data_IF_598884177993
#
_entry.id   IF_598884177993
#
_cell.length_a   1.000
_cell.length_b   1.000
_cell.length_c   1.000
_cell.angle_alpha   90.00
_cell.angle_beta   90.00
_cell.angle_gamma   90.00
#
_symmetry.space_group_name_H-M   'P 1'
#
loop_
_entity.id
_entity.type
_entity.pdbx_description
1 polymer ?
#
# COMPACT_ATOMS: atom_id res chain seq x y z
N UNK A 1 -14.93 27.24 -37.63
CA UNK A 1 -15.38 26.09 -37.31
C UNK A 1 -14.54 25.79 -36.30
N UNK A 2 -13.93 26.61 -35.36
CA UNK A 2 -14.52 25.34 -33.76
C UNK A 2 -13.75 24.70 -33.67
N UNK A 3 -12.18 24.51 -32.59
CA UNK A 3 -12.20 25.68 -31.18
C UNK A 3 -12.13 24.31 -30.51
N UNK A 4 -11.52 25.38 -29.88
CA UNK A 4 -10.92 24.41 -28.39
C UNK A 4 -9.34 24.61 -27.93
N UNK A 5 -8.10 25.00 -27.14
CA UNK A 5 -8.91 25.04 -25.67
C UNK A 5 -7.85 25.26 -25.04
N UNK A 6 -6.35 25.97 -25.15
CA UNK A 6 -5.63 26.31 -24.00
C UNK A 6 -5.85 26.79 -22.96
N UNK A 7 -5.69 26.39 -21.69
CA UNK A 7 -5.67 26.82 -20.05
C UNK A 7 -4.25 26.52 -19.72
N UNK A 8 -3.72 27.58 -18.93
CA UNK A 8 -2.53 27.79 -18.56
C UNK A 8 -2.28 26.62 -17.39
N UNK A 9 -0.65 26.50 -16.81
CA UNK A 9 -0.22 26.34 -15.92
C UNK A 9 -0.29 27.12 -15.01
N UNK A 10 -0.42 27.31 -13.53
CA UNK A 10 -0.01 28.07 -12.42
C UNK A 10 -0.20 27.75 -10.79
N UNK A 11 1.18 27.84 -10.72
CA UNK A 11 2.00 27.93 -9.53
C UNK A 11 0.80 27.66 -7.84
N UNK A 12 1.48 26.41 -7.70
CA UNK A 12 0.87 26.11 -6.17
C UNK A 12 2.53 25.76 -5.46
N UNK A 13 2.88 26.07 -4.41
CA UNK A 13 4.25 26.20 -3.58
C UNK A 13 4.38 25.46 -2.92
N UNK A 14 6.02 24.87 -2.93
CA UNK A 14 6.51 23.52 -2.13
C UNK A 14 6.24 23.75 -0.85
N UNK A 15 5.18 23.29 0.16
CA UNK A 15 5.62 23.11 1.49
C UNK A 15 6.49 22.29 2.07
N UNK A 16 7.62 22.32 3.09
CA UNK A 16 8.50 21.64 3.15
C UNK A 16 8.01 20.24 3.90
N UNK A 17 8.35 19.02 4.14
CA UNK A 17 8.14 18.08 4.67
C UNK A 17 9.42 18.25 5.73
N UNK A 18 9.12 18.78 7.09
CA UNK A 18 9.78 18.65 8.23
C UNK A 18 9.20 18.93 9.39
N UNK A 19 9.00 17.61 10.10
CA UNK A 19 8.93 17.64 11.64
C UNK A 19 9.14 16.25 12.15
N UNK A 20 10.17 15.61 12.46
CA UNK A 20 10.31 14.71 13.17
C UNK A 20 10.21 15.15 14.58
N UNK A 21 9.45 14.58 15.58
CA UNK A 21 9.30 14.77 17.06
C UNK A 21 10.47 15.06 17.67
N UNK A 22 10.89 16.20 18.36
CA UNK A 22 10.94 15.44 20.07
C UNK A 22 10.14 16.19 21.24
N UNK A 23 9.50 15.97 22.26
CA UNK A 23 9.65 16.33 23.38
C UNK A 23 9.19 15.85 24.63
N UNK A 24 10.02 15.35 25.39
CA UNK A 24 10.22 15.70 26.89
C UNK A 24 11.27 15.75 27.47
N UNK A 25 11.69 16.64 28.54
CA UNK A 25 10.54 17.19 29.45
C UNK A 25 11.03 18.52 30.01
N UNK A 26 10.80 19.52 30.99
CA UNK A 26 11.22 19.69 32.17
C UNK A 26 10.54 20.85 32.55
N UNK A 27 9.36 20.80 33.85
CA UNK A 27 9.06 21.65 34.90
C UNK A 27 9.07 22.90 34.57
N UNK A 28 7.86 23.63 35.76
CA UNK A 28 8.02 25.04 36.38
C UNK A 28 7.64 24.82 37.56
N UNK A 29 7.83 26.82 38.01
CA UNK A 29 8.42 27.06 39.28
C UNK A 29 7.21 27.83 39.49
N UNK A 30 6.58 28.48 40.75
CA UNK A 30 5.65 28.58 41.14
C UNK A 30 4.68 29.83 41.74
N UNK A 31 3.82 29.98 42.36
CA UNK A 31 3.51 30.63 43.26
C UNK A 31 2.99 30.46 44.54
N UNK A 32 3.02 31.10 45.83
CA UNK A 32 3.02 31.41 47.16
C UNK A 32 1.68 30.70 47.28
N UNK A 33 2.29 30.06 49.13
CA UNK A 33 1.88 29.37 49.71
C UNK A 33 0.47 30.13 50.47
N UNK A 34 -0.61 29.38 50.86
CA UNK A 34 -1.39 29.39 52.39
C UNK A 34 -1.59 28.22 52.48
N UNK A 35 -1.78 27.74 53.77
CA UNK A 35 -1.90 26.31 54.42
C UNK A 35 -3.36 25.86 54.84
N UNK A 36 -3.75 24.67 54.80
CA UNK A 36 -4.25 23.84 56.36
C UNK A 36 -4.86 22.51 55.74
N UNK A 37 -4.13 21.05 56.23
CA UNK A 37 -3.96 20.00 56.56
C UNK A 37 -5.35 18.76 55.52
N UNK A 38 -4.28 18.38 55.06
CA UNK A 38 -4.76 16.79 54.77
C UNK A 38 -6.41 15.95 55.28
N UNK A 39 -6.79 15.54 54.20
CA UNK A 39 -7.08 14.35 53.58
C UNK A 39 -6.79 13.37 53.05
N UNK A 40 -6.26 12.44 52.60
CA UNK A 40 -5.78 11.22 51.36
C UNK A 40 -6.27 10.77 50.28
N UNK A 41 -5.70 11.24 48.89
CA UNK A 41 -6.13 10.34 48.36
C UNK A 41 -5.21 10.90 47.07
N UNK A 42 -3.62 10.32 46.66
CA UNK A 42 -3.43 9.94 45.33
C UNK A 42 -3.32 8.80 45.17
N UNK A 43 -3.27 7.72 43.99
CA UNK A 43 -1.75 7.19 43.26
C UNK A 43 -1.70 8.18 42.48
N UNK A 44 -0.11 8.27 42.34
CA UNK A 44 0.37 9.03 41.42
C UNK A 44 1.22 8.30 40.83
N UNK A 45 0.54 7.49 39.29
CA UNK A 45 1.86 6.90 38.50
C UNK A 45 3.79 6.23 38.90
N UNK A 46 3.21 5.46 37.87
CA UNK A 46 4.82 4.67 37.32
C UNK A 46 5.68 4.05 37.81
N UNK A 47 6.46 3.55 36.96
CA UNK A 47 8.08 2.73 37.12
C UNK A 47 7.56 1.31 37.71
N UNK A 48 7.82 0.46 36.75
CA UNK A 48 8.25 -0.81 36.76
C UNK A 48 9.35 -1.09 35.79
N UNK A 49 10.80 -0.78 36.28
CA UNK A 49 11.92 -1.57 35.61
C UNK A 49 12.26 -2.64 36.71
N UNK A 50 12.70 -3.91 36.11
CA UNK A 50 13.61 -5.08 37.19
C UNK A 50 12.78 -5.99 37.86
N UNK A 51 12.87 -7.03 37.25
CA UNK A 51 13.91 -8.17 38.56
C UNK A 51 14.33 -8.95 37.49
N UNK A 52 15.58 -9.16 37.42
CA UNK A 52 16.40 -10.36 37.04
C UNK A 52 16.28 -11.26 37.97
N UNK A 53 16.44 -13.01 37.59
CA UNK A 53 16.00 -13.96 38.41
C UNK A 53 16.83 -14.87 38.24
N UNK A 54 18.00 -15.26 38.79
CA UNK A 54 19.32 -15.62 38.36
C UNK A 54 19.13 -17.63 39.06
N UNK A 55 19.08 -18.76 38.08
CA UNK A 55 19.33 -19.55 38.24
C UNK A 55 20.48 -20.09 37.27
N UNK A 56 21.22 -20.65 37.93
CA UNK A 56 22.50 -21.50 37.03
C UNK A 56 22.02 -23.02 36.69
N UNK A 57 22.34 -23.48 36.04
CA UNK A 57 22.56 -24.98 35.53
C UNK A 57 21.53 -25.55 34.74
N UNK A 58 21.39 -26.51 33.95
CA UNK A 58 23.06 -27.85 33.58
C UNK A 58 22.42 -27.61 31.64
N UNK A 59 24.31 -28.22 31.62
CA UNK A 59 24.20 -27.85 29.69
C UNK A 59 23.19 -29.51 29.25
N UNK A 60 22.62 -29.27 27.88
CA UNK A 60 22.71 -30.79 27.44
C UNK A 60 22.57 -30.10 26.16
N UNK A 61 23.72 -30.49 24.91
CA UNK A 61 24.29 -30.26 23.52
C UNK A 61 23.21 -31.36 22.67
N UNK A 62 23.38 -30.09 21.80
CA UNK A 62 23.71 -31.04 20.49
C UNK A 62 22.38 -29.82 19.21
N UNK A 63 23.29 -30.20 17.84
CA UNK A 63 22.77 -29.53 16.69
C UNK A 63 22.28 -28.61 16.43
N UNK A 64 23.01 -28.12 16.06
CA UNK A 64 22.65 -26.26 15.06
C UNK A 64 23.18 -27.20 13.78
N UNK A 65 21.97 -27.24 13.14
CA UNK A 65 22.17 -26.56 11.48
C UNK A 65 21.51 -25.07 11.33
N UNK A 66 22.34 -24.07 10.78
CA UNK A 66 22.30 -24.11 9.63
C UNK A 66 21.55 -23.36 8.90
N UNK A 67 21.31 -22.13 9.56
CA UNK A 67 20.75 -20.73 8.40
C UNK A 67 21.47 -20.16 8.32
N UNK A 68 22.09 -20.73 6.50
CA UNK A 68 22.39 -19.82 5.76
C UNK A 68 22.13 -18.94 5.60
N UNK A 69 22.37 -17.35 5.75
CA UNK A 69 21.68 -16.43 4.94
C UNK A 69 21.94 -16.53 3.83
N UNK A 70 20.96 -16.39 2.13
CA UNK A 70 21.00 -16.44 1.36
C UNK A 70 21.41 -15.05 1.29
N UNK A 71 22.46 -14.78 1.36
CA UNK A 71 22.77 -13.28 0.33
C UNK A 71 22.80 -12.98 -0.37
N UNK A 72 21.13 -13.53 -1.76
CA UNK A 72 21.46 -13.29 -3.17
C UNK A 72 22.39 -12.00 -3.42
N UNK A 73 23.50 -12.23 -3.97
CA UNK A 73 24.15 -11.41 -4.85
C UNK A 73 23.32 -10.63 -5.72
N UNK A 74 22.74 -9.29 -5.25
CA UNK A 74 22.29 -7.98 -6.40
C UNK A 74 22.72 -7.84 -6.67
N UNK A 75 23.50 -8.59 -8.16
CA UNK A 75 23.52 -7.55 -9.36
C UNK A 75 22.45 -6.48 -9.70
N UNK A 76 23.19 -5.51 -9.44
CA UNK A 76 22.48 -4.06 -9.21
C UNK A 76 22.03 -3.57 -10.81
N UNK A 77 21.25 -4.53 -11.40
CA UNK A 77 20.84 -3.80 -12.99
C UNK A 77 20.13 -2.65 -12.78
N UNK A 78 20.30 -1.74 -14.14
CA UNK A 78 19.80 -0.20 -13.80
C UNK A 78 18.07 -0.38 -13.91
N UNK A 79 17.76 -1.04 -14.02
CA UNK A 79 16.25 -1.06 -13.91
C UNK A 79 15.66 -1.34 -12.52
N UNK A 80 16.38 -1.46 -11.49
CA UNK A 80 16.04 -0.92 -10.27
C UNK A 80 15.62 0.42 -10.02
N UNK A 81 15.28 1.39 -10.71
CA UNK A 81 14.76 2.65 -9.95
C UNK A 81 13.54 3.04 -11.10
N UNK A 82 13.25 1.70 -11.72
CA UNK A 82 12.07 2.02 -12.81
C UNK A 82 11.06 1.33 -12.82
N UNK A 83 10.07 1.72 -13.01
CA UNK A 83 8.32 0.89 -13.06
C UNK A 83 8.63 -0.05 -14.19
N UNK A 84 8.29 -0.62 -14.51
CA UNK A 84 8.07 -1.85 -16.11
C UNK A 84 6.27 -1.99 -16.19
N UNK A 85 5.98 -2.03 -17.07
CA UNK A 85 4.47 -1.93 -17.66
C UNK A 85 4.09 -3.56 -17.46
N UNK A 86 4.10 -3.72 -16.21
CA UNK A 86 3.57 -4.87 -15.45
C UNK A 86 2.97 -4.94 -14.33
N UNK A 87 2.39 -6.06 -14.01
CA UNK A 87 0.66 -5.67 -12.75
C UNK A 87 0.10 -4.68 -13.00
N UNK A 88 0.07 -3.73 -11.76
CA UNK A 88 -1.15 -2.37 -12.24
C UNK A 88 -0.57 -1.36 -13.01
N UNK A 89 0.88 -1.94 -13.45
CA UNK A 89 1.34 -0.69 -14.73
C UNK A 89 1.43 -1.26 -15.85
N UNK A 90 0.81 -2.44 -16.04
CA UNK A 90 0.65 -3.02 -17.24
C UNK A 90 -0.62 -1.91 -17.85
N UNK A 91 0.08 -1.76 -19.68
CA UNK A 91 -0.72 -0.49 -20.52
C UNK A 91 -2.29 -1.67 -20.77
N UNK A 92 -2.16 -3.02 -20.80
CA UNK A 92 -2.93 -4.03 -21.38
C UNK A 92 -4.20 -4.27 -20.22
N UNK A 93 -5.31 -3.40 -20.49
CA UNK A 93 -6.48 -3.99 -19.13
C UNK A 93 -7.62 -5.10 -20.03
N UNK A 94 -7.72 -5.90 -19.37
CA UNK A 94 -9.37 -6.90 -18.91
C UNK A 94 -10.17 -6.23 -19.48
N UNK A 95 -11.36 -6.16 -19.72
CA UNK A 95 -12.50 -6.09 -20.05
C UNK A 95 -12.68 -5.78 -18.18
N UNK A 96 -12.90 -6.70 -17.13
CA UNK A 96 -12.96 -6.05 -15.90
C UNK A 96 -12.40 -5.11 -14.88
N UNK A 97 -11.06 -5.15 -15.79
CA UNK A 97 -10.02 -3.28 -15.80
C UNK A 97 -10.03 -2.60 -16.19
N UNK A 98 -10.47 -2.13 -17.30
CA UNK A 98 -11.00 -1.20 -18.21
C UNK A 98 -11.15 0.25 -17.42
N UNK A 99 -10.86 1.24 -18.24
CA UNK A 99 -11.59 2.63 -17.46
C UNK A 99 -12.28 2.72 -17.16
N UNK A 100 -13.63 2.81 -17.69
CA UNK A 100 -15.32 2.82 -17.56
C UNK A 100 -15.64 1.66 -16.44
N UNK A 101 -14.71 0.57 -16.52
CA UNK A 101 -15.38 -0.84 -15.37
C UNK A 101 -16.06 -0.38 -14.16
N UNK A 102 -16.57 -0.93 -13.49
CA UNK A 102 -16.98 -0.73 -11.86
C UNK A 102 -15.99 -1.23 -11.11
N UNK A 103 -14.89 -1.42 -11.48
CA UNK A 103 -13.81 -1.71 -10.85
C UNK A 103 -13.22 -0.01 -10.74
N UNK A 104 -12.46 0.15 -11.71
CA UNK A 104 -12.27 1.13 -12.19
C UNK A 104 -13.00 2.57 -11.63
N UNK A 105 -14.33 2.64 -11.55
CA UNK A 105 -15.12 3.63 -10.56
C UNK A 105 -15.04 3.32 -9.15
N UNK A 106 -14.99 2.37 -8.53
CA UNK A 106 -14.93 2.16 -7.37
C UNK A 106 -13.36 2.37 -6.58
N UNK A 107 -12.81 2.18 -7.64
CA UNK A 107 -11.15 2.27 -6.84
C UNK A 107 -10.87 4.52 -7.04
N UNK A 108 -11.65 5.18 -8.12
CA UNK A 108 -11.72 6.27 -8.46
C UNK A 108 -12.37 7.14 -7.33
N UNK A 109 -13.87 6.39 -6.90
CA UNK A 109 -14.86 6.90 -5.85
C UNK A 109 -13.75 6.92 -3.99
N UNK A 110 -12.97 6.17 -3.85
CA UNK A 110 -12.36 5.81 -2.81
C UNK A 110 -11.23 6.90 -2.97
N UNK A 111 -10.95 6.95 -4.26
CA UNK A 111 -9.46 7.85 -4.32
C UNK A 111 -9.94 9.62 -4.08
N UNK A 112 -11.10 9.68 -4.65
CA UNK A 112 -11.88 11.20 -4.19
C UNK A 112 -12.23 11.55 -2.98
N UNK A 113 -12.56 10.53 -1.97
CA UNK A 113 -13.24 10.76 -0.91
C UNK A 113 -11.92 10.84 -0.09
N UNK A 114 -10.86 10.48 -0.46
CA UNK A 114 -9.27 10.75 0.61
C UNK A 114 -9.19 12.15 1.13
N UNK A 115 -9.02 12.86 0.30
CA UNK A 115 -8.22 14.69 0.31
C UNK A 115 -9.02 15.20 1.32
N UNK A 116 -10.14 15.01 1.07
CA UNK A 116 -11.21 15.76 2.38
C UNK A 116 -11.19 15.32 3.19
N UNK A 117 -10.70 13.85 3.78
CA UNK A 117 -10.71 13.15 5.10
C UNK A 117 -9.45 13.46 5.81
N UNK A 118 -8.24 13.64 4.73
CA UNK A 118 -7.00 13.84 5.41
C UNK A 118 -7.18 15.22 5.96
N UNK A 119 -7.61 16.36 5.09
CA UNK A 119 -7.78 17.99 5.41
C UNK A 119 -8.53 17.90 6.73
N UNK A 120 -9.39 17.07 6.73
CA UNK A 120 -10.24 17.07 8.09
C UNK A 120 -9.43 16.80 9.64
N UNK A 121 -8.95 15.59 9.23
CA UNK A 121 -8.03 14.57 10.44
C UNK A 121 -7.64 15.97 10.75
N UNK A 122 -6.49 16.55 9.69
CA UNK A 122 -4.97 17.23 9.85
C UNK A 122 -5.80 18.58 11.10
N UNK A 123 -6.87 18.81 10.75
CA UNK A 123 -7.13 19.88 11.31
C UNK A 123 -7.64 19.89 12.34
N UNK A 124 -8.80 18.69 13.00
CA UNK A 124 -8.81 18.41 13.79
C UNK A 124 -7.62 18.07 15.16
N UNK A 125 -6.30 17.44 14.38
CA UNK A 125 -4.98 17.45 15.28
C UNK A 125 -4.38 18.67 15.52
N UNK A 126 -5.14 19.58 14.93
CA UNK A 126 -4.41 21.07 15.12
C UNK A 126 -5.74 21.75 15.89
N UNK A 127 -6.18 21.53 16.03
CA UNK A 127 -7.52 22.20 16.80
C UNK A 127 -6.97 21.12 18.50
N UNK A 128 -6.43 19.98 18.84
CA UNK A 128 -6.45 19.25 19.79
C UNK A 128 -5.01 19.99 20.68
N UNK A 129 -4.06 20.32 19.52
CA UNK A 129 -3.02 20.87 19.71
C UNK A 129 -2.65 22.67 20.48
N UNK A 130 -3.63 22.79 19.97
CA UNK A 130 -4.13 24.20 20.61
C UNK A 130 -5.30 24.06 21.83
N UNK A 131 -5.78 22.80 22.43
CA UNK A 131 -6.35 22.50 23.54
C UNK A 131 -7.64 22.96 23.54
N UNK A 132 -8.04 22.85 22.09
CA UNK A 132 -9.24 23.26 21.77
C UNK A 132 -10.48 21.68 21.82
N UNK A 133 -11.42 21.35 21.93
CA UNK A 133 -12.00 20.56 22.07
C UNK A 133 -12.66 20.14 21.04
N UNK A 134 -12.29 19.19 19.78
CA UNK A 134 -12.82 18.79 18.65
C UNK A 134 -14.20 19.34 18.60
N UNK A 135 -15.32 19.93 17.41
CA UNK A 135 -15.99 19.33 16.81
C UNK A 135 -17.36 18.70 17.34
N UNK A 136 -18.20 18.02 18.05
CA UNK A 136 -18.93 17.07 17.90
C UNK A 136 -19.26 16.84 16.88
N UNK A 137 -20.39 17.65 16.02
CA UNK A 137 -20.99 17.39 15.02
C UNK A 137 -19.94 17.08 13.56
N UNK A 138 -19.21 18.00 13.89
CA UNK A 138 -18.07 17.22 13.01
C UNK A 138 -17.24 15.64 13.22
N UNK A 139 -17.03 15.77 14.09
CA UNK A 139 -16.64 13.92 14.50
C UNK A 139 -17.59 13.07 14.09
N UNK A 140 -19.38 13.49 14.67
CA UNK A 140 -19.93 12.67 14.27
C UNK A 140 -19.97 12.15 12.34
N UNK A 141 -20.04 13.15 11.75
CA UNK A 141 -19.99 13.33 10.14
C UNK A 141 -18.40 12.37 9.73
N UNK A 142 -17.79 12.84 10.61
CA UNK A 142 -16.01 12.15 9.95
C UNK A 142 -16.02 10.58 10.42
N UNK A 143 -16.57 9.95 11.41
CA UNK A 143 -17.07 8.50 11.80
C UNK A 143 -17.68 7.38 10.44
N UNK A 144 -19.21 8.63 10.32
CA UNK A 144 -19.79 8.40 9.49
C UNK A 144 -19.14 7.82 8.21
N UNK A 145 -18.63 8.75 7.39
CA UNK A 145 -17.76 9.04 6.39
C UNK A 145 -16.71 7.69 6.17
N UNK A 146 -15.85 7.79 7.35
CA UNK A 146 -14.92 6.60 7.43
C UNK A 146 -15.18 5.47 7.34
N UNK A 147 -16.84 5.18 8.29
CA UNK A 147 -17.59 3.80 8.47
C UNK A 147 -17.72 3.70 6.29
N UNK A 148 -18.33 4.41 5.83
CA UNK A 148 -18.80 4.31 3.99
C UNK A 148 -17.81 4.17 3.62
N UNK A 149 -16.31 4.58 3.65
CA UNK A 149 -15.48 4.62 2.45
C UNK A 149 -14.95 3.01 2.92
N UNK A 150 -14.65 2.84 4.36
CA UNK A 150 -14.40 1.24 4.53
C UNK A 150 -15.53 0.10 4.09
N UNK A 151 -16.58 0.61 4.07
CA UNK A 151 -18.03 -0.55 3.71
C UNK A 151 -17.29 -0.87 1.87
N UNK A 152 -17.12 0.66 1.17
CA UNK A 152 -17.28 0.34 -0.44
C UNK A 152 -15.84 -0.08 -0.28
N UNK A 153 -14.50 -0.11 0.04
CA UNK A 153 -13.36 -0.38 0.04
C UNK A 153 -13.45 -2.23 0.22
N UNK A 154 -14.13 -2.35 1.30
CA UNK A 154 -14.07 -3.89 1.56
C UNK A 154 -15.04 -4.57 0.42
N UNK A 155 -16.29 -3.88 -0.02
CA UNK A 155 -17.43 -4.45 -1.12
C UNK A 155 -16.67 -4.40 -2.81
N UNK A 156 -15.51 -3.79 -2.50
CA UNK A 156 -14.73 -3.43 -3.63
C UNK A 156 -13.36 -4.91 -3.64
N UNK A 157 -13.15 -4.68 -1.67
CA UNK A 157 -12.27 -6.06 -2.11
C UNK A 157 -12.70 -7.94 -2.59
N UNK A 158 -13.86 -7.45 -1.99
CA UNK A 158 -14.69 -8.92 -1.99
C UNK A 158 -14.78 -8.94 -3.66
N UNK A 159 -15.15 -8.28 -4.22
CA UNK A 159 -15.21 -8.41 -6.34
C UNK A 159 -14.01 -8.70 -6.31
N UNK A 160 -13.06 -7.99 -6.16
CA UNK A 160 -12.05 -8.73 -6.50
C UNK A 160 -11.22 -9.54 -6.26
N UNK A 161 -11.46 -10.16 -4.76
CA UNK A 161 -11.21 -11.48 -4.16
C UNK A 161 -11.99 -13.10 -5.44
N UNK A 162 -13.45 -12.26 -5.85
CA UNK A 162 -13.98 -13.70 -6.29
C UNK A 162 -14.33 -13.04 -8.40
N UNK A 163 -13.87 -12.37 -8.56
CA UNK A 163 -13.37 -12.25 -9.80
C UNK A 163 -13.01 -13.34 -10.74
N UNK A 164 -13.05 -13.63 -11.60
CA UNK A 164 -12.29 -14.78 -12.81
C UNK A 164 -11.34 -13.97 -13.49
N UNK A 165 -11.73 -12.83 -13.03
CA UNK A 165 -10.46 -11.86 -14.18
C UNK A 165 -8.93 -11.87 -13.43
N UNK A 166 -7.89 -12.21 -14.02
CA UNK A 166 -6.40 -12.43 -13.79
C UNK A 166 -6.29 -11.03 -12.81
N UNK A 167 -6.24 -9.81 -13.21
CA UNK A 167 -5.54 -8.48 -13.27
C UNK A 167 -6.66 -8.18 -12.11
N UNK A 168 -7.84 -8.29 -12.07
CA UNK A 168 -8.59 -8.36 -10.58
C UNK A 168 -8.14 -8.61 -9.25
N UNK A 169 -7.41 -10.13 -9.76
CA UNK A 169 -6.82 -11.09 -8.33
C UNK A 169 -5.57 -10.22 -8.28
N UNK A 170 -4.86 -9.81 -8.88
CA UNK A 170 -3.73 -9.76 -8.86
C UNK A 170 -3.50 -8.64 -7.92
N UNK A 171 -4.45 -7.34 -8.09
CA UNK A 171 -4.81 -6.31 -7.66
C UNK A 171 -5.13 -6.67 -5.67
N UNK A 172 -6.26 -7.61 -5.91
CA UNK A 172 -6.64 -7.79 -4.43
C UNK A 172 -5.11 -9.02 -3.70
N UNK A 173 -4.38 -9.61 -4.47
CA UNK A 173 -3.15 -9.72 -4.01
C UNK A 173 -1.89 -8.99 -3.42
N UNK A 174 -2.00 -8.23 -4.63
CA UNK A 174 -1.07 -6.99 -3.87
C UNK A 174 -1.30 -6.03 -2.99
N UNK A 175 -3.03 -5.64 -2.69
CA UNK A 175 -3.00 -5.03 -1.56
C UNK A 175 -3.44 -6.07 0.20
N UNK A 176 -3.22 -7.71 -0.62
CA UNK A 176 -3.23 -8.05 0.71
C UNK A 176 -1.47 -8.48 1.14
N UNK A 177 -0.75 -8.22 0.07
CA UNK A 177 0.93 -8.72 0.42
C UNK A 177 1.13 -7.36 0.73
N UNK A 178 0.73 -5.93 0.48
CA UNK A 178 1.34 -4.68 1.26
C UNK A 178 0.46 -4.70 2.72
N UNK A 179 -1.07 -5.21 3.13
CA UNK A 179 -0.72 -5.52 4.53
C UNK A 179 -0.26 -6.10 5.91
N UNK A 180 1.18 -6.36 5.08
CA UNK A 180 2.30 -6.92 6.24
C UNK A 180 2.17 -8.37 6.85
N UNK A 181 0.94 -9.02 6.51
CA UNK A 181 0.05 -9.96 6.88
C UNK A 181 -0.86 -9.81 7.61
N UNK A 182 -1.36 -8.64 8.10
CA UNK A 182 -2.57 -8.46 8.67
C UNK A 182 -3.55 -8.78 7.65
N UNK A 183 -4.91 -9.59 8.03
CA UNK A 183 -5.81 -9.55 7.40
C UNK A 183 -6.88 -8.39 7.37
N UNK A 184 -7.88 -8.67 6.02
CA UNK A 184 -8.69 -7.52 6.02
C UNK A 184 -9.59 -7.73 7.37
N UNK A 185 -9.69 -8.62 8.05
CA UNK A 185 -10.85 -8.38 8.86
C UNK A 185 -9.91 -8.16 9.98
N UNK A 186 -9.44 -8.16 10.11
CA UNK A 186 -8.19 -7.20 11.68
C UNK A 186 -8.22 -5.93 10.95
N UNK A 187 -7.93 -5.37 9.84
CA UNK A 187 -8.27 -3.84 9.28
C UNK A 187 -9.01 -3.51 9.74
N UNK A 188 -10.54 -4.32 8.83
CA UNK A 188 -12.37 -4.22 9.21
C UNK A 188 -12.41 -3.68 11.08
N UNK A 189 -11.71 -4.53 12.13
CA UNK A 189 -12.22 -4.25 13.52
C UNK A 189 -11.55 -2.68 13.93
N UNK A 190 -10.23 -2.69 12.97
CA UNK A 190 -9.51 -1.29 13.63
C UNK A 190 -10.17 -0.53 12.90
N UNK A 191 -10.91 -0.25 12.17
CA UNK A 191 -11.40 0.72 11.68
C UNK A 191 -12.51 1.07 12.17
N UNK A 192 -13.28 0.10 12.55
CA UNK A 192 -14.92 0.01 13.60
C UNK A 192 -14.48 0.26 14.67
N UNK A 193 -13.47 0.07 15.10
CA UNK A 193 -12.81 0.87 16.61
C UNK A 193 -12.55 2.02 16.63
N UNK A 194 -11.79 2.51 15.50
CA UNK A 194 -11.58 4.11 15.30
C UNK A 194 -13.05 4.75 15.14
N UNK A 195 -14.19 4.25 14.43
CA UNK A 195 -15.65 4.96 14.10
C UNK A 195 -15.99 5.07 15.61
N UNK A 196 -16.21 4.24 16.43
CA UNK A 196 -16.61 3.71 17.39
C UNK A 196 -16.71 4.89 18.63
N UNK A 197 -14.97 4.82 18.69
CA UNK A 197 -14.06 5.87 18.97
C UNK A 197 -14.53 7.75 18.77
N UNK A 198 -14.71 7.40 17.76
CA UNK A 198 -15.43 9.30 17.00
C UNK A 198 -16.46 9.17 17.46
N UNK A 199 -17.46 8.17 17.37
CA UNK A 199 -18.93 8.57 17.99
C UNK A 199 -18.95 9.07 19.36
N UNK A 200 -18.12 7.80 19.78
CA UNK A 200 -18.39 8.44 21.53
C UNK A 200 -17.69 9.34 21.83
N UNK A 201 -16.13 9.97 21.43
CA UNK A 201 -16.40 11.66 21.63
C UNK A 201 -17.31 12.62 21.17
N UNK A 202 -17.87 12.28 20.31
CA UNK A 202 -19.16 13.21 19.27
C UNK A 202 -20.32 13.10 20.30
N UNK A 203 -20.55 11.71 21.47
CA UNK A 203 -22.01 12.08 22.02
C UNK A 203 -21.61 12.19 23.46
N UNK A 204 -20.08 12.59 23.91
CA UNK A 204 -19.41 12.81 25.14
C UNK A 204 -19.71 11.48 26.26
N UNK A 205 -19.90 10.32 25.13
CA UNK A 205 -19.66 8.38 25.29
C UNK A 205 -18.31 8.37 25.99
N UNK A 206 -18.22 6.84 26.85
CA UNK A 206 -16.63 6.34 26.72
C UNK A 206 -16.73 5.74 25.76
N UNK A 207 -15.23 5.90 25.64
CA UNK A 207 -14.21 5.21 24.62
C UNK A 207 -14.80 4.00 24.82
N UNK A 208 -14.71 3.26 23.64
CA UNK A 208 -14.86 1.57 23.91
C UNK A 208 -13.64 0.88 24.32
N UNK A 209 -13.56 -0.25 24.44
CA UNK A 209 -12.22 -1.41 24.67
C UNK A 209 -11.71 -1.44 23.43
N UNK A 210 -10.46 -1.33 23.03
CA UNK A 210 -9.27 -1.88 21.93
C UNK A 210 -10.27 -3.54 21.69
N UNK A 211 -10.12 -3.96 20.67
CA UNK A 211 -10.20 -5.37 20.35
C UNK A 211 -9.28 -6.13 20.71
N UNK A 212 -9.90 -7.00 21.37
CA UNK A 212 -8.76 -8.49 21.25
C UNK A 212 -7.97 -8.78 20.67
N UNK A 213 -6.63 -9.15 20.70
CA UNK A 213 -6.06 -9.73 19.28
C UNK A 213 -6.37 -8.96 18.32
N UNK A 214 -6.12 -7.92 18.08
CA UNK A 214 -6.22 -7.23 16.93
C UNK A 214 -4.49 -6.12 17.01
N UNK A 215 -3.56 -6.62 16.47
CA UNK A 215 -2.63 -5.08 16.13
C UNK A 215 -2.95 -4.26 16.36
N UNK A 216 -2.96 -2.90 17.08
CA UNK A 216 -3.66 -1.38 16.74
C UNK A 216 -2.63 -0.58 16.35
N UNK A 217 -1.35 -1.40 16.29
CA UNK A 217 -0.30 -0.78 15.67
C UNK A 217 -0.23 0.14 13.82
N UNK A 218 -0.28 1.39 13.68
CA UNK A 218 -0.39 1.59 12.43
C UNK A 218 0.50 0.90 11.37
N UNK A 219 -0.05 0.46 10.02
CA UNK A 219 0.92 -0.50 8.96
C UNK A 219 2.14 0.21 9.24
N UNK A 220 3.22 -0.09 8.77
CA UNK A 220 4.72 0.70 8.88
C UNK A 220 4.53 1.06 7.41
N UNK A 221 4.34 1.00 6.29
CA UNK A 221 4.23 1.46 5.33
C UNK A 221 3.07 1.95 4.45
N UNK A 222 2.40 2.61 5.57
CA UNK A 222 0.86 3.04 5.53
C UNK A 222 -0.28 2.01 5.02
N UNK A 223 -1.30 2.20 5.14
CA UNK A 223 -2.44 1.91 4.36
C UNK A 223 -2.21 1.96 2.74
N UNK A 224 -2.34 1.02 1.82
CA UNK A 224 -1.95 1.08 0.65
C UNK A 224 -3.58 2.08 0.80
N UNK A 225 -3.29 3.40 0.50
CA UNK A 225 -4.08 4.50 -0.12
C UNK A 225 -4.27 4.31 -1.61
N UNK A 226 -5.37 3.46 -2.07
CA UNK A 226 -6.13 3.64 -3.03
C UNK A 226 -6.41 5.19 -3.51
N UNK A 227 -5.86 6.27 -2.09
CA UNK A 227 -6.60 7.47 -2.04
C UNK A 227 -5.22 8.41 -1.94
N UNK A 228 -4.51 8.59 -2.29
CA UNK A 228 -3.33 9.14 -2.38
C UNK A 228 -2.97 9.11 -4.09
N UNK A 229 -3.98 9.95 -4.92
CA UNK A 229 -3.38 9.63 -6.04
C UNK A 229 -2.12 10.09 -6.47
N UNK A 230 -0.99 9.04 -6.61
CA UNK A 230 0.16 9.83 -7.12
C UNK A 230 0.28 10.45 -8.13
N UNK A 231 0.92 11.25 -8.41
CA UNK A 231 1.47 11.91 -9.82
C UNK A 231 1.48 10.72 -10.81
N UNK A 232 0.48 10.58 -11.50
CA UNK A 232 0.49 9.63 -12.08
C UNK A 232 1.51 9.93 -13.43
N UNK A 233 2.31 8.62 -13.17
CA UNK A 233 3.23 8.35 -14.96
C UNK A 233 2.95 8.55 -16.01
N UNK A 234 2.89 9.45 -16.72
CA UNK A 234 2.49 10.19 -17.64
C UNK A 234 3.79 10.09 -18.67
N UNK A 235 4.68 10.55 -18.61
CA UNK A 235 6.15 10.26 -19.21
C UNK A 235 6.04 8.61 -19.76
N UNK A 236 6.34 8.71 -21.23
CA UNK A 236 6.96 7.52 -22.01
C UNK A 236 8.17 6.56 -21.44
N UNK A 237 8.06 5.36 -21.44
CA UNK A 237 9.62 4.79 -20.79
C UNK A 237 10.72 5.13 -21.55
N UNK A 238 10.74 5.47 -22.72
CA UNK A 238 11.34 5.11 -24.10
C UNK A 238 11.49 6.59 -24.60
N UNK A 239 12.54 7.16 -25.27
CA UNK A 239 12.94 8.17 -26.35
C UNK A 239 12.58 7.50 -27.84
N UNK A 240 12.01 8.41 -28.38
CA UNK A 240 12.38 7.79 -30.16
C UNK A 240 13.72 7.68 -30.45
N UNK A 241 14.62 7.82 -30.02
CA UNK A 241 16.09 7.26 -30.40
C UNK A 241 16.14 5.87 -29.84
N UNK A 242 15.45 5.33 -28.96
CA UNK A 242 15.55 4.04 -28.40
C UNK A 242 14.66 2.92 -29.87
N UNK A 243 14.20 3.45 -30.78
CA UNK A 243 13.71 2.65 -31.66
C UNK A 243 14.28 2.97 -33.28
N UNK A 244 15.63 3.44 -33.51
CA UNK A 244 16.26 3.59 -34.62
C UNK A 244 16.46 2.42 -34.98
N UNK A 245 16.99 1.22 -34.33
CA UNK A 245 17.41 0.00 -35.10
C UNK A 245 15.89 -0.72 -35.01
N UNK A 246 15.56 -1.39 -36.29
CA UNK A 246 14.45 -2.23 -36.22
C UNK A 246 14.38 -3.38 -36.03
N UNK A 247 15.42 -4.17 -35.96
CA UNK A 247 15.36 -5.39 -34.83
C UNK A 247 14.61 -5.06 -33.43
N UNK A 248 14.84 -3.80 -32.31
CA UNK A 248 14.61 -3.51 -31.37
C UNK A 248 13.19 -3.16 -31.33
N UNK A 249 12.39 -2.13 -32.25
CA UNK A 249 11.40 -2.34 -32.82
C UNK A 249 10.32 -3.75 -32.93
N UNK A 250 10.85 -4.28 -33.36
CA UNK A 250 10.37 -5.80 -33.74
C UNK A 250 9.92 -6.56 -32.32
N UNK A 251 11.28 -6.59 -31.63
CA UNK A 251 11.48 -7.10 -30.42
C UNK A 251 10.42 -6.53 -29.29
N UNK A 252 10.34 -5.19 -29.24
CA UNK A 252 9.01 -4.83 -28.51
C UNK A 252 7.90 -4.62 -29.02
N UNK A 253 7.47 -4.84 -30.37
CA UNK A 253 6.27 -5.36 -30.72
C UNK A 253 5.80 -6.51 -30.78
N UNK A 254 7.04 -6.90 -30.88
CA UNK A 254 6.73 -8.84 -30.19
C UNK A 254 5.92 -9.11 -29.08
N UNK A 255 6.67 -8.26 -27.66
CA UNK A 255 7.02 -7.92 -26.44
C UNK A 255 5.16 -7.62 -26.14
N UNK A 256 4.62 -6.56 -26.59
CA UNK A 256 3.79 -5.75 -26.58
C UNK A 256 2.35 -6.84 -26.84
N UNK A 257 2.97 -7.01 -27.99
CA UNK A 257 1.51 -8.43 -28.71
C UNK A 257 1.83 -9.36 -27.70
N UNK A 258 2.48 -10.39 -27.11
CA UNK A 258 2.48 -11.02 -26.63
C UNK A 258 1.78 -10.86 -24.97
N UNK A 259 2.40 -10.42 -24.38
CA UNK A 259 1.81 -9.44 -23.29
C UNK A 259 0.33 -9.13 -23.31
N UNK A 260 -0.17 -8.96 -24.14
CA UNK A 260 -1.47 -8.19 -24.74
C UNK A 260 -2.10 -10.24 -24.73
N UNK A 261 -2.35 -10.68 -25.28
CA UNK A 261 -2.14 -12.04 -25.59
C UNK A 261 -2.55 -12.50 -24.39
N UNK A 262 -2.10 -12.52 -23.45
CA UNK A 262 -1.57 -13.34 -21.73
C UNK A 262 -2.79 -12.80 -20.97
N UNK A 263 -2.75 -11.19 -21.41
CA UNK A 263 -3.90 -10.40 -20.45
C UNK A 263 -5.16 -10.76 -20.84
N UNK A 264 -5.16 -11.13 -22.40
CA UNK A 264 -7.02 -11.82 -22.60
C UNK A 264 -7.36 -12.91 -22.34
N UNK A 265 -5.93 -13.98 -22.41
CA UNK A 265 -6.39 -15.06 -21.72
C UNK A 265 -6.85 -15.16 -20.24
N UNK A 266 -5.84 -14.30 -19.62
CA UNK A 266 -6.43 -13.85 -17.89
C UNK A 266 -7.67 -13.44 -17.90
N UNK A 267 -8.30 -13.23 -18.56
CA UNK A 267 -10.02 -12.47 -18.11
C UNK A 267 -10.71 -13.71 -17.58
N UNK A 268 -10.67 -14.75 -17.92
CA UNK A 268 -11.11 -16.43 -17.83
C UNK A 268 -10.24 -17.11 -16.55
N UNK A 269 -9.30 -16.82 -16.01
CA UNK A 269 -8.33 -17.09 -14.75
C UNK A 269 -8.99 -17.57 -14.02
N UNK A 270 -9.92 -17.04 -13.00
CA UNK A 270 -10.44 -18.00 -12.47
C UNK A 270 -11.59 -19.26 -12.47
N UNK A 271 -11.51 -19.18 -14.22
CA UNK A 271 -12.22 -21.11 -14.76
C UNK A 271 -11.07 -21.66 -14.82
N UNK A 272 -9.60 -21.39 -14.78
CA UNK A 272 -8.81 -22.61 -15.15
C UNK A 272 -9.08 -23.42 -14.26
N UNK A 273 -8.48 -24.74 -14.49
CA UNK A 273 -8.00 -25.49 -13.34
C UNK A 273 -6.51 -25.34 -12.60
N UNK A 274 -6.35 -25.74 -11.24
CA UNK A 274 -5.12 -25.83 -10.88
C UNK A 274 -4.09 -25.58 -11.74
N UNK A 275 -3.77 -26.46 -12.76
CA UNK A 275 -2.79 -26.63 -13.36
C UNK A 275 -2.49 -25.59 -14.85
N UNK A 276 -3.82 -25.37 -14.91
CA UNK A 276 -4.29 -23.83 -16.26
C UNK A 276 -3.52 -22.41 -15.48
N UNK A 277 -4.22 -22.52 -13.52
CA UNK A 277 -3.54 -21.45 -13.16
C UNK A 277 -2.34 -21.15 -12.94
N UNK A 278 -1.36 -22.11 -12.60
CA UNK A 278 -0.09 -22.25 -12.47
C UNK A 278 0.97 -21.98 -13.77
N UNK A 279 0.46 -22.87 -15.05
CA UNK A 279 0.84 -22.63 -16.07
C UNK A 279 0.81 -21.35 -16.81
N UNK A 280 -0.13 -20.46 -16.43
CA UNK A 280 -1.04 -19.35 -16.57
C UNK A 280 0.16 -18.06 -16.12
N UNK A 281 0.36 -18.73 -14.69
CA UNK A 281 1.55 -17.38 -13.67
C UNK A 281 3.14 -17.52 -14.43
N UNK A 282 3.34 -19.27 -15.41
CA UNK A 282 4.40 -19.41 -15.73
C UNK A 282 4.69 -17.85 -17.00
N UNK A 283 3.81 -18.51 -17.41
CA UNK A 283 3.58 -17.33 -18.88
C UNK A 283 3.58 -16.23 -18.83
N UNK A 284 3.16 -15.46 -17.81
CA UNK A 284 2.85 -13.97 -17.29
C UNK A 284 4.42 -14.08 -17.14
N UNK A 285 4.86 -14.83 -16.00
CA UNK A 285 6.43 -14.66 -15.58
C UNK A 285 7.54 -14.30 -16.85
N UNK A 286 7.43 -15.14 -18.03
CA UNK A 286 7.89 -15.22 -18.49
C UNK A 286 8.37 -13.76 -19.56
N UNK A 287 6.80 -13.13 -19.74
CA UNK A 287 6.64 -11.65 -19.93
C UNK A 287 7.20 -10.48 -19.54
N UNK A 288 7.36 -10.77 -17.96
CA UNK A 288 7.54 -10.22 -16.69
C UNK A 288 9.36 -10.16 -17.23
N UNK A 289 9.94 -11.17 -17.21
CA UNK A 289 11.12 -11.20 -17.71
C UNK A 289 12.24 -10.71 -18.06
N UNK A 290 11.14 -11.18 -19.83
CA UNK A 290 11.42 -10.46 -21.13
C UNK A 290 11.10 -8.52 -20.90
N UNK A 291 10.15 -8.18 -20.40
CA UNK A 291 10.25 -6.74 -20.14
C UNK A 291 11.31 -6.02 -18.84
N UNK A 292 12.10 -7.03 -18.24
CA UNK A 292 13.52 -6.55 -17.23
C UNK A 292 14.27 -6.86 -18.22
N UNK A 293 14.59 -7.83 -18.78
CA UNK A 293 15.55 -7.91 -19.96
C UNK A 293 15.45 -6.39 -21.02
N UNK A 294 14.62 -6.12 -21.37
CA UNK A 294 14.46 -5.34 -22.74
C UNK A 294 14.79 -3.79 -21.69
N UNK A 295 13.79 -3.55 -20.70
CA UNK A 295 14.29 -2.46 -19.88
C UNK A 295 15.55 -1.90 -19.32
N UNK A 296 15.86 -3.01 -18.64
CA UNK A 296 17.48 -3.38 -18.40
C UNK A 296 18.71 -2.72 -19.67
N UNK A 297 18.57 -3.24 -20.72
CA UNK A 297 19.42 -3.34 -22.04
C UNK A 297 19.43 -1.98 -22.38
N UNK A 298 18.00 -0.88 -22.73
CA UNK A 298 17.73 -0.19 -23.01
C UNK A 298 17.91 0.98 -22.03
N UNK A 299 18.04 0.77 -20.52
CA UNK A 299 18.53 1.79 -19.26
C UNK A 299 19.88 1.89 -19.47
N UNK A 300 20.78 0.52 -20.15
CA UNK A 300 22.46 0.73 -19.91
C UNK A 300 22.55 1.15 -21.24
N UNK A 301 21.83 1.21 -22.53
CA UNK A 301 21.97 2.25 -23.17
C UNK A 301 21.86 4.09 -23.55
N UNK A 302 21.20 4.15 -22.71
CA UNK A 302 21.00 5.77 -22.05
C UNK A 302 19.86 5.99 -22.64
N UNK A 303 18.76 5.09 -23.08
CA UNK A 303 17.47 5.48 -23.80
C UNK A 303 16.54 4.87 -22.94
N UNK A 304 16.35 5.27 -21.77
CA UNK A 304 15.21 5.70 -20.93
C UNK A 304 15.03 6.71 -20.77
N UNK A 305 13.56 7.70 -20.64
CA UNK A 305 12.88 8.45 -20.49
C UNK A 305 13.69 9.15 -19.11
N UNK A 306 14.09 10.63 -19.06
CA UNK A 306 14.50 10.75 -17.34
C UNK A 306 13.31 11.11 -16.94
N UNK A 307 12.34 11.85 -17.53
CA UNK A 307 11.23 12.27 -16.51
C UNK A 307 10.75 10.86 -16.33
N UNK A 308 10.85 9.60 -17.45
CA UNK A 308 9.89 8.59 -16.52
C UNK A 308 10.46 8.07 -15.46
N UNK A 309 11.86 8.03 -15.60
CA UNK A 309 12.66 7.99 -14.23
C UNK A 309 12.08 8.38 -13.25
N UNK A 310 11.86 9.73 -13.16
CA UNK A 310 11.82 10.75 -12.12
C UNK A 310 10.19 10.38 -11.59
N UNK A 311 9.51 10.13 -12.41
CA UNK A 311 7.82 9.98 -12.11
C UNK A 311 7.69 8.76 -11.87
N UNK A 312 8.92 7.78 -12.09
CA UNK A 312 8.40 6.46 -11.34
C UNK A 312 9.28 5.95 -9.92
N UNK A 313 10.07 7.20 -9.85
CA UNK A 313 10.50 6.98 -8.49
C UNK A 313 9.55 8.17 -7.53
N UNK A 314 8.53 8.93 -7.66
CA UNK A 314 7.96 9.68 -7.48
C UNK A 314 6.80 8.92 -7.04
N UNK A 315 6.24 8.65 -7.92
CA UNK A 315 5.43 7.38 -7.52
C UNK A 315 5.81 5.95 -6.68
N UNK A 316 6.71 5.48 -6.39
CA UNK A 316 6.82 4.38 -5.61
C UNK A 316 7.29 5.19 -4.01
N UNK A 317 7.75 6.20 -4.16
CA UNK A 317 8.24 7.26 -2.57
C UNK A 317 6.90 7.37 -2.27
N UNK A 318 6.05 7.79 -2.89
CA UNK A 318 4.36 8.43 -2.36
C UNK A 318 3.56 7.32 -1.86
N UNK A 319 3.90 5.74 -2.12
CA UNK A 319 3.07 4.55 -1.39
C UNK A 319 3.91 4.20 -0.88
N UNK A 320 5.66 4.78 -0.15
CA UNK A 320 6.65 4.12 0.84
C UNK A 320 7.93 2.86 0.03
N UNK A 321 7.47 3.16 -1.27
CA UNK A 321 8.15 1.75 -2.08
C UNK A 321 9.33 2.31 -2.60
N UNK A 322 10.14 1.52 -3.22
CA UNK A 322 11.37 1.31 -3.94
C UNK A 322 11.02 0.35 -5.00
N UNK A 323 11.83 0.57 -6.25
CA UNK A 323 11.70 -0.29 -7.84
C UNK A 323 11.61 -1.64 -7.16
N UNK A 324 12.61 -2.25 -6.30
CA UNK A 324 12.83 -3.48 -6.13
C UNK A 324 11.81 -4.16 -4.88
N UNK A 325 11.36 -3.20 -3.85
CA UNK A 325 10.13 -3.70 -3.21
C UNK A 325 8.72 -3.88 -3.85
N UNK A 326 8.57 -3.02 -4.87
CA UNK A 326 7.25 -3.21 -5.40
C UNK A 326 7.75 -4.59 -6.25
N UNK A 327 8.99 -4.72 -7.12
CA UNK A 327 8.97 -5.70 -7.30
C UNK A 327 8.75 -7.28 -6.66
N UNK A 328 9.39 -7.17 -5.50
CA UNK A 328 9.41 -8.42 -4.42
C UNK A 328 7.72 -8.51 -4.05
N UNK A 329 6.85 -7.19 -3.64
CA UNK A 329 5.37 -6.96 -3.37
C UNK A 329 4.87 -7.76 -4.82
N UNK A 330 4.65 -7.55 -5.65
CA UNK A 330 4.67 -8.05 -7.14
C UNK A 330 4.70 -9.97 -7.13
N UNK A 331 5.64 -10.04 -6.89
CA UNK A 331 6.16 -11.79 -6.44
C UNK A 331 5.63 -12.39 -5.88
N UNK A 332 5.40 -11.75 -4.60
CA UNK A 332 4.64 -12.45 -3.36
C UNK A 332 3.27 -12.46 -4.05
N UNK A 333 2.51 -11.77 -4.07
CA UNK A 333 1.41 -11.52 -4.78
C UNK A 333 0.81 -12.54 -5.63
N UNK A 334 2.04 -13.07 -7.36
CA UNK A 334 1.87 -14.13 -7.10
C UNK A 334 1.87 -16.00 -7.16
N UNK A 335 3.07 -15.40 -6.11
CA UNK A 335 3.33 -16.83 -5.28
C UNK A 335 1.99 -17.31 -4.41
N UNK A 336 1.71 -15.87 -3.43
CA UNK A 336 0.11 -16.11 -3.47
C UNK A 336 -1.07 -17.11 -4.61
N UNK A 337 -1.23 -16.68 -5.45
CA UNK A 337 -1.44 -17.08 -6.09
C UNK A 337 -1.54 -18.80 -6.83
N UNK A 338 -0.25 -19.16 -7.00
CA UNK A 338 0.64 -20.19 -7.18
C UNK A 338 0.21 -21.05 -5.72
N UNK A 339 0.14 -20.88 -4.58
CA UNK A 339 -0.17 -21.36 -3.46
C UNK A 339 -1.78 -21.84 -3.15
N UNK A 340 -2.69 -20.17 -4.04
CA UNK A 340 -3.88 -21.23 -3.88
C UNK A 340 -4.39 -21.83 -4.78
N UNK A 341 -4.06 -21.88 -6.07
CA UNK A 341 -4.27 -23.16 -7.08
C UNK A 341 -3.47 -24.25 -6.17
N UNK A 342 -2.13 -24.56 -6.17
CA UNK A 342 -2.00 -25.48 -5.74
C UNK A 342 -2.66 -26.38 -4.15
N UNK A 343 -3.16 -25.30 -3.54
CA UNK A 343 -4.36 -25.60 -2.11
C UNK A 343 -5.58 -25.96 -3.23
N UNK A 344 -6.18 -25.51 -4.06
CA UNK A 344 -7.22 -25.88 -4.82
C UNK A 344 -7.33 -27.07 -5.59
N UNK A 345 -5.40 -28.06 -5.45
CA UNK A 345 -5.25 -29.16 -6.06
C UNK A 345 -5.49 -29.87 -5.25
N UNK A 346 -5.23 -29.77 -4.23
CA UNK A 346 -5.07 -30.56 -3.20
C UNK A 346 -6.13 -30.84 -2.39
N UNK A 347 -7.29 -30.05 -2.88
CA UNK A 347 -9.26 -30.08 -2.27
C UNK A 347 -9.62 -30.97 -3.31
N UNK A 348 -9.08 -31.48 -4.53
CA UNK A 348 -9.34 -32.18 -5.54
C UNK A 348 -8.96 -32.73 -5.94
N UNK A 349 -8.58 -34.01 -4.96
CA UNK A 349 -8.06 -35.43 -5.14
C UNK A 349 -8.15 -36.33 -6.51
#
# INVERSE_FOLDING_TARGET
MEGRGLLPAGALGKVPQQLASPFLGLHPTPPHQRRWVRTSSTPAWAIGGLVACRHRGRRCARCAEGDAGDEEVQVSTPSSACITPIGPFCPYRSSACAWDSELSKGMSDLTNESPEFAVEMSRMQLDMQMGREPDSQRMGQLADKLEQSYQKWNGLMARLRLSSDFQSREYFKLTLSHLDGRSIEDLGKMVQYQVDCMRAVATGGMIPAAPVGVDMTPPKEGLPSAAAAPNMITAEPFDSSAFTNEVVKEEYAALCRDHQQVIVMGESYGNFDPLGKIAFLDQLEKIEERWDIFFGRLGLLGALSPDYKEQSAEFLSSMGLSGPQFRKLLRKAHQQMRDDAERERGLNP
#
